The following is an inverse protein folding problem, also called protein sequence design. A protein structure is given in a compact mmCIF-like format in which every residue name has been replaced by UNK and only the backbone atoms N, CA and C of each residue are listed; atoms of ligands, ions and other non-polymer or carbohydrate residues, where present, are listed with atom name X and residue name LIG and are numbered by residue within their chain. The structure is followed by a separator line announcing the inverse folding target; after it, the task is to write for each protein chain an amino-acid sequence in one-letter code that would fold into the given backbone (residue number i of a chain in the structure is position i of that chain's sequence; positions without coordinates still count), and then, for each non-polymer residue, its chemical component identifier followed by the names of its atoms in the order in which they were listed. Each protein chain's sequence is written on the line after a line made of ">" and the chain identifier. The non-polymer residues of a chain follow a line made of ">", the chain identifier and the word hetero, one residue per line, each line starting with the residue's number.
data_IF_029021303272
#
_entry.id   IF_029021303272
#
_cell.length_a   1.000
_cell.length_b   1.000
_cell.length_c   1.000
_cell.angle_alpha   90.00
_cell.angle_beta   90.00
_cell.angle_gamma   90.00
#
_symmetry.space_group_name_H-M   'P 1'
#
loop_
_entity.id
_entity.type
_entity.pdbx_description
1 polymer ?
#
# COMPACT_ATOMS: atom_id res chain seq x y z
N UNK A 1 18.57 12.54 13.30
CA UNK A 1 18.00 11.49 14.24
C UNK A 1 16.96 11.55 15.01
N UNK A 2 15.93 11.51 14.41
CA UNK A 2 14.13 10.98 15.55
C UNK A 2 14.29 9.80 15.05
N UNK A 3 13.99 9.20 16.26
CA UNK A 3 13.72 9.24 17.32
C UNK A 3 12.73 8.20 17.88
N UNK A 4 13.26 7.16 18.43
CA UNK A 4 12.47 5.99 18.78
C UNK A 4 11.86 6.08 20.23
N UNK A 5 10.56 6.13 19.45
CA UNK A 5 9.47 5.98 20.70
C UNK A 5 9.54 4.80 21.85
N UNK A 6 9.48 5.31 22.69
CA UNK A 6 9.40 3.79 23.43
C UNK A 6 8.07 3.37 23.60
N UNK A 7 8.05 1.80 22.96
CA UNK A 7 7.24 0.91 22.59
C UNK A 7 7.66 0.98 21.16
N UNK A 8 8.17 1.63 20.59
CA UNK A 8 8.11 1.27 19.09
C UNK A 8 7.97 -0.12 17.93
N UNK A 9 6.44 0.52 18.15
CA UNK A 9 6.02 -0.14 16.64
C UNK A 9 6.66 0.83 15.38
N UNK A 10 7.74 -0.11 14.96
CA UNK A 10 8.19 -0.03 13.27
C UNK A 10 7.27 0.54 12.77
N UNK A 11 6.87 1.63 12.33
CA UNK A 11 5.94 2.18 11.00
C UNK A 11 6.39 2.31 9.81
N UNK A 12 6.02 1.12 9.11
CA UNK A 12 6.49 1.04 7.62
C UNK A 12 6.47 2.49 6.79
N UNK A 13 7.66 2.12 6.26
CA UNK A 13 8.21 3.76 5.40
C UNK A 13 6.98 4.30 4.77
N UNK A 14 5.96 4.00 4.09
CA UNK A 14 5.19 3.94 3.16
C UNK A 14 4.28 4.56 3.71
N UNK A 15 4.00 3.76 4.90
CA UNK A 15 2.95 4.80 5.59
C UNK A 15 3.36 5.98 6.70
N UNK A 16 4.69 5.93 6.68
CA UNK A 16 5.54 7.12 7.50
C UNK A 16 5.28 8.34 6.44
N UNK A 17 5.71 7.93 5.16
CA UNK A 17 5.91 9.21 4.07
C UNK A 17 4.22 9.81 3.79
N UNK A 18 3.37 8.84 3.64
CA UNK A 18 1.76 9.38 3.06
C UNK A 18 1.62 9.91 4.60
N UNK A 19 1.87 9.77 6.10
CA UNK A 19 1.48 10.65 6.98
C UNK A 19 2.11 12.11 6.77
N UNK A 20 3.36 12.12 6.46
CA UNK A 20 4.33 13.44 6.36
C UNK A 20 3.76 14.35 5.16
N UNK A 21 3.34 13.20 4.46
CA UNK A 21 2.73 14.07 2.89
C UNK A 21 0.74 14.04 3.28
N UNK A 22 0.55 14.09 4.37
CA UNK A 22 -0.56 14.60 4.49
C UNK A 22 -1.51 13.67 3.59
N UNK A 23 -1.42 12.45 3.28
CA UNK A 23 -2.26 11.70 2.11
C UNK A 23 -2.52 10.80 2.65
N UNK A 24 -2.28 10.08 3.93
CA UNK A 24 -3.12 9.09 4.55
C UNK A 24 -4.29 8.48 4.17
N UNK A 25 -5.13 9.49 5.10
CA UNK A 25 -6.37 9.04 4.80
C UNK A 25 -7.04 9.18 3.30
N UNK A 26 -6.64 10.01 2.13
CA UNK A 26 -7.22 10.07 0.60
C UNK A 26 -6.57 8.59 0.61
N UNK A 27 -5.11 8.06 0.76
CA UNK A 27 -5.13 6.92 0.13
C UNK A 27 -5.94 5.87 0.69
N UNK A 28 -5.71 5.54 2.00
CA UNK A 28 -7.20 4.21 2.57
C UNK A 28 -7.99 4.78 2.10
N UNK A 29 -9.25 5.92 1.83
CA UNK A 29 -10.23 5.90 0.79
C UNK A 29 -10.43 5.31 -0.64
N UNK A 30 -9.09 5.66 -1.23
CA UNK A 30 -9.13 5.24 -2.68
C UNK A 30 -9.14 3.57 -2.36
N UNK A 31 -7.98 2.79 -1.27
CA UNK A 31 -7.46 1.61 -1.27
C UNK A 31 -9.34 0.85 -0.87
N UNK A 32 -9.92 1.66 -0.07
CA UNK A 32 -11.68 0.97 0.51
C UNK A 32 -12.27 1.20 -0.71
N UNK A 33 -12.36 2.04 -1.92
CA UNK A 33 -12.88 2.19 -2.94
C UNK A 33 -12.95 1.13 -3.86
N UNK A 34 -11.34 0.90 -3.95
CA UNK A 34 -10.35 -0.14 -5.02
C UNK A 34 -11.16 -1.81 -4.26
N UNK A 35 -11.32 -2.04 -2.88
CA UNK A 35 -11.59 -2.88 -2.07
C UNK A 35 -13.32 -3.51 -2.55
N UNK A 36 -13.57 -2.04 -2.58
CA UNK A 36 -15.33 -2.27 -3.03
C UNK A 36 -16.17 -3.28 -1.39
N UNK A 37 -16.82 -3.94 -1.45
CA UNK A 37 -17.49 -5.08 -0.84
C UNK A 37 -16.46 -5.87 -0.34
N UNK A 38 -15.52 -6.25 -0.47
CA UNK A 38 -14.67 -7.16 -0.25
C UNK A 38 -14.14 -7.14 1.08
N UNK A 39 -14.16 -5.54 1.14
CA UNK A 39 -13.34 -5.91 2.94
C UNK A 39 -13.44 -4.04 2.84
N UNK A 40 -13.93 -3.91 4.05
CA UNK A 40 -13.62 -2.30 5.24
C UNK A 40 -12.14 -2.14 5.63
N UNK A 41 -12.12 -0.99 5.12
CA UNK A 41 -10.90 -0.18 5.90
C UNK A 41 -11.41 1.18 6.61
N UNK A 42 -10.58 0.74 8.07
CA UNK A 42 -10.88 2.09 8.59
C UNK A 42 -9.92 2.27 9.32
N UNK A 43 -9.28 3.58 9.86
CA UNK A 43 -8.30 4.25 10.80
C UNK A 43 -8.56 3.64 12.35
N UNK A 44 -7.52 3.12 12.66
CA UNK A 44 -7.22 2.75 14.45
C UNK A 44 -5.77 3.10 15.17
N UNK A 45 -6.04 4.66 15.32
CA UNK A 45 -4.90 4.97 16.24
C UNK A 45 -4.29 5.43 14.29
N UNK A 46 -2.93 4.96 15.26
CA UNK A 46 -1.64 4.86 14.12
C UNK A 46 -1.96 3.76 13.17
N UNK A 47 -2.97 2.82 13.53
CA UNK A 47 -3.35 1.34 12.59
C UNK A 47 -4.12 1.62 11.84
N UNK A 48 -4.69 0.76 11.08
CA UNK A 48 -5.82 0.35 10.32
C UNK A 48 -6.60 -1.44 10.74
N UNK A 49 -7.99 -0.97 10.88
CA UNK A 49 -8.63 -2.28 11.25
C UNK A 49 -9.32 -2.98 9.53
N UNK A 50 -8.73 -3.84 9.06
CA UNK A 50 -9.43 -4.06 8.07
C UNK A 50 -10.63 -5.41 8.36
N UNK A 51 -11.58 -5.12 7.84
CA UNK A 51 -12.49 -6.23 8.20
C UNK A 51 -13.15 -7.05 6.53
N UNK A 52 -13.28 -8.68 6.54
CA UNK A 52 -13.72 -8.91 5.24
C UNK A 52 -15.31 -8.61 5.64
N UNK A 53 -16.11 -9.51 4.23
CA UNK A 53 -16.85 -9.91 3.94
C UNK A 53 -17.91 -10.92 5.17
N UNK A 54 -17.20 -11.96 5.70
CA UNK A 54 -17.20 -13.00 6.46
C UNK A 54 -16.99 -12.65 7.84
N UNK A 55 -16.95 -11.04 8.35
CA UNK A 55 -16.93 -10.58 9.31
C UNK A 55 -15.38 -10.73 10.07
N UNK A 56 -14.54 -11.21 9.54
CA UNK A 56 -13.18 -11.59 10.06
C UNK A 56 -12.00 -9.96 10.03
N UNK A 57 -11.80 -9.61 11.34
CA UNK A 57 -10.97 -8.71 11.69
C UNK A 57 -9.56 -8.77 11.81
N UNK A 58 -8.75 -7.72 11.01
CA UNK A 58 -7.59 -7.64 11.53
C UNK A 58 -6.91 -6.18 11.88
N UNK A 59 -6.47 -6.32 12.94
CA UNK A 59 -5.17 -4.55 12.68
C UNK A 59 -3.90 -4.65 11.92
N UNK A 60 -3.71 -4.14 11.19
CA UNK A 60 -2.55 -3.70 10.58
C UNK A 60 -1.98 -2.73 11.05
N UNK A 61 -0.61 -2.97 10.57
CA UNK A 61 0.38 -1.36 11.31
C UNK A 61 0.22 -0.11 9.83
N UNK A 62 0.52 -0.49 9.03
CA UNK A 62 0.03 0.19 7.73
C UNK A 62 -0.05 0.04 6.96
N UNK A 63 -0.35 1.14 5.94
CA UNK A 63 -1.06 0.91 4.25
C UNK A 63 -0.41 0.16 3.41
N UNK A 64 0.69 -0.24 4.02
CA UNK A 64 1.49 -1.21 2.96
C UNK A 64 0.81 -2.62 3.11
N UNK A 65 0.38 -3.13 4.36
CA UNK A 65 -0.19 -4.73 5.06
C UNK A 65 -1.96 -3.97 4.40
N UNK A 66 -2.11 -2.91 4.68
CA UNK A 66 -3.59 -2.91 4.19
C UNK A 66 -3.79 -2.76 2.22
N UNK A 67 -2.88 -2.61 1.64
CA UNK A 67 -2.57 -2.81 -0.11
C UNK A 67 -2.36 -4.31 -0.13
N UNK A 68 -1.96 -5.09 1.08
CA UNK A 68 -1.63 -6.51 0.62
C UNK A 68 -2.65 -7.01 0.65
N UNK A 69 -3.46 -6.97 1.93
CA UNK A 69 -5.07 -6.90 1.71
C UNK A 69 -5.88 -7.15 0.79
N UNK A 70 -5.75 -6.26 0.55
CA UNK A 70 -6.89 -5.55 -1.05
C UNK A 70 -6.15 -6.58 -2.10
N UNK A 71 -4.62 -6.71 -2.56
CA UNK A 71 -4.34 -6.99 -3.26
C UNK A 71 -4.43 -8.98 -3.53
N UNK A 72 -4.34 -9.80 -2.14
CA UNK A 72 -4.56 -10.84 -1.88
C UNK A 72 -5.98 -11.51 -2.73
N UNK A 73 -6.90 -10.44 -3.43
CA UNK A 73 -8.21 -11.16 -3.84
C UNK A 73 -7.80 -10.77 -5.12
N UNK A 74 -8.80 -11.31 -6.01
CA UNK A 74 -9.13 -10.82 -7.40
C UNK A 74 -8.96 -9.21 -7.84
N UNK A 75 -8.12 -8.91 -7.85
CA UNK A 75 -8.40 -7.49 -8.33
C UNK A 75 -8.32 -6.92 -10.09
N UNK A 76 -9.41 -5.89 -10.28
CA UNK A 76 -9.47 -5.74 -11.50
C UNK A 76 -8.73 -4.09 -11.45
N UNK A 77 -7.29 -4.42 -12.29
CA UNK A 77 -6.37 -3.62 -12.80
C UNK A 77 -7.24 -2.30 -13.67
N UNK A 78 -8.15 -3.06 -14.41
CA UNK A 78 -8.50 -1.82 -15.07
C UNK A 78 -9.28 -0.82 -14.36
N UNK A 79 -10.57 -1.31 -13.25
CA UNK A 79 -11.12 -0.51 -12.09
C UNK A 79 -10.03 0.53 -11.49
N UNK A 80 -8.54 -0.52 -10.25
CA UNK A 80 -7.73 0.50 -10.21
C UNK A 80 -7.14 1.57 -11.44
N UNK A 81 -6.69 1.20 -12.46
CA UNK A 81 -6.19 2.56 -13.76
C UNK A 81 -7.30 3.46 -13.69
N UNK A 82 -8.54 3.16 -14.15
CA UNK A 82 -9.62 4.24 -13.91
C UNK A 82 -9.60 4.48 -12.76
N UNK A 83 -9.84 4.42 -11.33
CA UNK A 83 -9.50 4.99 -10.09
C UNK A 83 -8.75 6.02 -9.93
N UNK A 84 -7.53 5.95 -10.34
CA UNK A 84 -6.17 6.26 -9.58
C UNK A 84 -5.45 7.40 -11.01
N UNK A 85 -5.87 6.71 -12.26
CA UNK A 85 -5.33 7.36 -13.47
C UNK A 85 -3.72 7.14 -13.71
N UNK A 86 -3.46 5.54 -13.29
CA UNK A 86 -2.50 5.35 -13.56
C UNK A 86 -2.73 3.85 -14.14
N UNK A 87 -1.98 3.66 -15.48
CA UNK A 87 -2.13 2.72 -16.14
C UNK A 87 -1.16 1.71 -15.48
N UNK A 88 -1.71 0.27 -15.38
CA UNK A 88 -1.25 -1.00 -14.89
C UNK A 88 -1.13 -1.98 -15.57
N UNK A 89 -0.08 -1.77 -16.57
CA UNK A 89 0.31 -3.19 -17.06
C UNK A 89 1.22 -4.12 -16.55
N UNK A 90 1.48 -5.02 -17.41
CA UNK A 90 2.31 -6.89 -17.46
C UNK A 90 1.12 -7.60 -16.53
N UNK A 91 1.51 -8.15 -15.87
CA UNK A 91 0.66 -9.33 -14.97
C UNK A 91 1.95 -9.57 -13.78
N UNK A 92 1.04 -9.97 -12.75
CA UNK A 92 1.76 -10.49 -11.65
C UNK A 92 3.19 -12.03 -11.57
N UNK A 93 4.03 -11.89 -11.29
CA UNK A 93 4.85 -11.06 -10.56
C UNK A 93 5.28 -9.56 -11.23
N UNK A 94 5.16 -9.23 -12.92
CA UNK A 94 5.76 -8.41 -13.15
C UNK A 94 4.74 -6.87 -13.50
N UNK A 95 3.38 -6.45 -12.42
CA UNK A 95 3.00 -5.49 -12.69
C UNK A 95 3.84 -4.47 -12.95
N UNK A 96 3.54 -3.21 -13.36
CA UNK A 96 4.08 -1.78 -13.61
C UNK A 96 3.24 -1.04 -13.58
N UNK A 97 3.82 0.41 -12.95
CA UNK A 97 2.50 1.29 -13.09
C UNK A 97 3.76 2.70 -12.98
N UNK A 98 3.01 3.87 -13.44
CA UNK A 98 3.84 5.10 -13.40
C UNK A 98 4.49 5.64 -12.08
N UNK A 99 3.86 5.37 -11.23
CA UNK A 99 4.17 5.76 -9.90
C UNK A 99 5.04 4.50 -8.77
N UNK A 100 5.32 3.67 -9.39
CA UNK A 100 5.80 1.98 -8.95
C UNK A 100 7.43 2.44 -8.77
N UNK A 101 8.29 3.31 -9.40
CA UNK A 101 9.90 3.47 -9.29
C UNK A 101 9.44 5.11 -7.93
N UNK A 102 8.62 5.56 -8.43
CA UNK A 102 8.77 6.83 -7.06
C UNK A 102 8.99 6.29 -5.56
N UNK A 103 7.46 5.21 -5.47
CA UNK A 103 7.39 4.30 -4.41
C UNK A 103 8.33 3.37 -3.75
N UNK A 104 9.25 3.07 -5.19
CA UNK A 104 10.52 1.99 -4.29
C UNK A 104 11.69 3.05 -4.09
N UNK A 105 12.18 4.02 -4.69
CA UNK A 105 12.81 5.34 -4.04
C UNK A 105 12.18 5.78 -2.91
N UNK A 106 11.29 6.53 -2.44
CA UNK A 106 10.47 6.75 -1.08
C UNK A 106 10.76 5.26 0.06
N UNK A 107 10.53 4.36 -0.53
CA UNK A 107 10.85 3.32 0.88
C UNK A 107 12.04 2.81 0.35
N UNK A 108 13.54 3.02 -0.05
CA UNK A 108 14.78 2.80 0.17
C UNK A 108 15.06 4.41 0.88
N UNK A 109 14.84 5.53 0.98
CA UNK A 109 15.56 6.66 0.96
C UNK A 109 15.18 7.12 2.62
N UNK A 110 16.24 7.68 3.49
CA UNK A 110 15.86 7.93 4.55
C UNK A 110 15.09 9.02 4.54
N UNK A 111 13.41 8.41 5.70
CA UNK A 111 12.36 9.89 5.50
C UNK A 111 12.82 10.87 6.21
N UNK A 112 13.42 12.06 5.74
CA UNK A 112 14.24 13.54 6.87
C UNK A 112 12.45 14.27 6.20
N UNK A 113 12.47 14.88 6.96
CA UNK A 113 11.03 16.10 6.97
C UNK A 113 11.38 17.36 6.47
N UNK A 114 12.26 17.72 5.98
CA UNK A 114 13.35 18.78 5.42
C UNK A 114 13.37 18.26 4.25
N UNK A 115 13.46 17.06 3.97
CA UNK A 115 14.14 16.52 2.25
C UNK A 115 13.00 16.90 1.20
N UNK A 116 13.20 17.41 0.04
CA UNK A 116 12.39 17.31 -0.93
C UNK A 116 11.93 15.95 -1.07
N UNK A 117 10.28 15.98 -0.97
CA UNK A 117 9.34 14.92 -1.30
C UNK A 117 8.93 14.76 -2.67
N UNK A 118 8.83 13.68 -3.62
CA UNK A 118 8.41 13.14 -4.24
C UNK A 118 6.42 13.92 -4.45
N UNK A 119 6.34 14.36 -5.30
CA UNK A 119 5.14 14.54 -5.55
C UNK A 119 3.76 13.02 -5.57
N UNK A 120 3.36 12.43 -4.90
CA UNK A 120 2.29 12.17 -5.79
C UNK A 120 0.91 11.87 -4.83
N UNK A 121 0.10 11.97 -5.75
CA UNK A 121 -1.59 12.02 -5.22
C UNK A 121 -1.31 11.13 -4.60
N UNK A 122 -2.77 10.63 -3.84
CA UNK A 122 -3.30 9.70 -3.13
C UNK A 122 -3.20 8.34 -3.94
N UNK A 123 -4.09 8.35 -4.96
CA UNK A 123 -4.59 7.24 -6.75
C UNK A 123 -2.98 6.85 -6.79
N UNK A 124 -2.20 7.23 -7.02
CA UNK A 124 -0.76 7.29 -7.82
C UNK A 124 -0.44 6.70 -6.73
N UNK A 125 -0.25 6.96 -5.44
CA UNK A 125 0.22 6.53 -4.22
C UNK A 125 -0.52 4.72 -3.91
N UNK A 126 -1.44 4.70 -3.79
CA UNK A 126 -2.39 3.53 -4.18
C UNK A 126 -2.14 2.82 -5.49
N UNK A 127 -2.10 3.03 -6.68
CA UNK A 127 -1.99 2.11 -7.41
C UNK A 127 -0.70 1.61 -6.83
N UNK A 128 0.45 2.57 -6.57
CA UNK A 128 1.79 1.72 -6.76
C UNK A 128 2.05 0.71 -5.35
N UNK A 129 1.33 1.32 -4.34
CA UNK A 129 1.16 0.01 -3.02
C UNK A 129 0.65 -1.50 -3.74
N UNK A 130 -0.20 -0.72 -4.45
CA UNK A 130 -1.10 -2.16 -4.84
C UNK A 130 -0.14 -3.14 -5.59
N UNK A 131 0.15 -2.52 -7.04
CA UNK A 131 1.11 -3.19 -7.48
C UNK A 131 2.18 -3.68 -6.74
N UNK A 132 3.20 -2.95 -5.79
CA UNK A 132 4.06 -3.18 -5.20
C UNK A 132 3.37 -4.63 -4.32
N UNK A 133 2.73 -4.81 -3.64
CA UNK A 133 2.07 -5.42 -2.93
C UNK A 133 1.87 -6.82 -3.89
N UNK A 134 1.25 -6.78 -4.46
CA UNK A 134 0.82 -7.74 -5.96
C UNK A 134 2.09 -8.57 -6.02
N UNK A 135 2.88 -8.25 -6.77
CA UNK A 135 4.38 -8.41 -7.47
C UNK A 135 4.98 -9.14 -6.22
N UNK A 136 5.01 -8.51 -4.75
CA UNK A 136 6.03 -9.47 -3.74
C UNK A 136 4.86 -10.94 -3.13
N UNK A 137 3.81 -10.78 -3.73
CA UNK A 137 3.02 -12.12 -3.33
C UNK A 137 3.09 -13.35 -4.57
N UNK A 138 3.39 -12.66 -5.89
CA UNK A 138 3.39 -13.21 -7.22
C UNK A 138 4.94 -13.85 -6.61
N UNK A 139 5.75 -12.92 -6.57
CA UNK A 139 7.68 -13.56 -6.18
C UNK A 139 7.34 -14.77 -5.07
N UNK A 140 6.53 -14.67 -4.33
CA UNK A 140 7.02 -15.69 -3.16
C UNK A 140 6.29 -16.66 -3.83
N UNK A 141 5.44 -17.02 -4.39
CA UNK A 141 5.14 -18.22 -4.69
C UNK A 141 5.80 -19.34 -5.45
N UNK A 142 6.83 -19.04 -5.97
CA UNK A 142 8.14 -19.72 -6.73
C UNK A 142 9.06 -20.49 -5.81
N UNK A 143 8.93 -20.04 -4.51
CA UNK A 143 10.13 -20.60 -3.08
C UNK A 143 9.31 -21.76 -2.48
N UNK A 144 8.55 -22.23 -2.89
CA UNK A 144 8.11 -23.93 -2.01
C UNK A 144 7.80 -24.76 -3.29
N UNK A 145 8.63 -24.74 -4.38
CA UNK A 145 9.07 -26.00 -5.13
C UNK A 145 10.84 -26.40 -4.60
N UNK A 146 10.91 -27.46 -3.33
CA UNK A 146 12.22 -27.85 -3.25
C UNK A 146 11.90 -29.60 -2.59
N UNK A 147 11.67 -30.69 -3.47
CA UNK A 147 11.86 -32.05 -2.68
C UNK A 147 11.22 -32.42 -1.77
#
# INVERSE_FOLDING_TARGET
>A
MCGACPGGTVIPRLSAYAALAGIRSSVAGVLQEIAGRRLTVRAFGDAWTVRDRLGKQQVLPGLEEVAAAVAAGLLDWDAVARLTGQEVTGRVPDLSCPALPVLQEIAAAPLSPDAPRPELTAGEFAAGLLVHAANRAGSGTGAVARD
#
